data_IF_791859973078
#
_entry.id   IF_791859973078
#
_cell.length_a   1.000
_cell.length_b   1.000
_cell.length_c   1.000
_cell.angle_alpha   90.00
_cell.angle_beta   90.00
_cell.angle_gamma   90.00
#
_symmetry.space_group_name_H-M   'P 1'
#
loop_
_entity.id
_entity.type
_entity.pdbx_description
1 polymer ?
#
# COMPACT_ATOMS: atom_id res chain seq x y z
N UNK A 1 -74.54 14.48 -30.65
CA UNK A 1 -74.49 13.26 -29.87
C UNK A 1 -73.07 13.80 -28.85
N UNK A 2 -73.24 13.91 -27.56
CA UNK A 2 -72.09 13.84 -26.39
C UNK A 2 -70.96 12.48 -26.26
N UNK A 3 -70.07 12.35 -26.60
CA UNK A 3 -69.03 11.05 -25.76
C UNK A 3 -68.22 11.54 -25.09
N UNK A 4 -68.35 11.27 -24.07
CA UNK A 4 -67.57 11.34 -22.70
C UNK A 4 -66.57 9.84 -22.71
N UNK A 5 -65.50 9.96 -22.81
CA UNK A 5 -64.56 9.06 -22.64
C UNK A 5 -63.50 9.49 -21.15
N UNK A 6 -63.91 8.46 -19.98
CA UNK A 6 -62.73 8.94 -18.88
C UNK A 6 -61.51 8.92 -18.95
N UNK A 7 -60.74 9.55 -18.24
CA UNK A 7 -59.38 9.58 -17.41
C UNK A 7 -58.92 8.10 -17.45
N UNK A 8 -57.53 8.17 -17.79
CA UNK A 8 -56.67 7.00 -16.98
C UNK A 8 -55.57 7.43 -17.00
N UNK A 9 -54.82 8.29 -16.22
CA UNK A 9 -53.50 8.31 -16.17
C UNK A 9 -52.64 7.66 -15.66
N UNK A 10 -51.92 6.71 -16.50
CA UNK A 10 -51.20 5.18 -15.99
C UNK A 10 -49.69 6.02 -16.04
N UNK A 11 -49.22 6.84 -14.34
CA UNK A 11 -48.03 6.63 -14.03
C UNK A 11 -47.55 5.46 -13.79
N UNK A 12 -46.47 4.74 -14.89
CA UNK A 12 -45.60 3.67 -14.61
C UNK A 12 -44.17 4.19 -14.20
N UNK A 13 -44.44 4.85 -12.80
CA UNK A 13 -42.74 4.99 -12.29
C UNK A 13 -42.09 4.14 -12.54
N UNK A 14 -40.97 4.39 -13.70
CA UNK A 14 -39.83 3.67 -13.93
C UNK A 14 -38.62 3.92 -12.58
N UNK A 15 -38.79 3.22 -11.63
CA UNK A 15 -38.18 2.81 -10.73
C UNK A 15 -36.57 2.21 -11.15
N UNK A 16 -36.11 2.84 -11.60
CA UNK A 16 -34.50 2.46 -11.91
C UNK A 16 -34.07 2.56 -10.44
N UNK A 17 -33.70 1.26 -10.09
CA UNK A 17 -32.97 0.62 -8.73
C UNK A 17 -31.91 1.58 -9.26
N UNK A 18 -31.35 2.30 -8.55
CA UNK A 18 -29.80 2.86 -8.53
C UNK A 18 -29.15 2.01 -7.44
N UNK A 19 -28.24 0.90 -8.35
CA UNK A 19 -27.75 -0.46 -7.50
C UNK A 19 -26.94 0.52 -7.06
N UNK A 20 -26.39 1.41 -5.77
CA UNK A 20 -24.96 1.73 -5.72
C UNK A 20 -24.01 0.79 -5.75
N UNK A 21 -23.03 1.30 -6.58
CA UNK A 21 -22.08 0.15 -7.19
C UNK A 21 -21.15 0.88 -6.00
N UNK A 22 -21.54 0.16 -4.68
CA UNK A 22 -20.30 0.45 -3.58
C UNK A 22 -19.56 -0.73 -3.59
N UNK A 23 -18.10 -0.12 -3.68
CA UNK A 23 -17.17 -1.15 -3.54
C UNK A 23 -16.69 -2.29 -4.61
N UNK A 24 -16.04 -1.11 -5.56
CA UNK A 24 -14.41 -1.76 -6.31
C UNK A 24 -13.91 -2.75 -5.19
N UNK A 25 -14.18 -3.43 -4.51
CA UNK A 25 -13.02 -4.81 -3.84
C UNK A 25 -11.99 -4.51 -4.92
N UNK A 26 -10.68 -4.32 -4.65
CA UNK A 26 -9.34 -4.17 -5.78
C UNK A 26 -9.71 -5.40 -5.99
N UNK A 27 -10.30 -5.52 -7.72
CA UNK A 27 -9.88 -5.95 -8.79
C UNK A 27 -8.66 -6.85 -8.75
N UNK A 28 -8.71 -8.53 -9.09
CA UNK A 28 -7.63 -9.66 -9.05
C UNK A 28 -6.91 -9.20 -9.73
N UNK A 29 -5.58 -8.38 -8.74
CA UNK A 29 -4.01 -7.29 -9.72
C UNK A 29 -3.28 -7.89 -9.78
N UNK A 30 -3.07 -9.26 -10.80
CA UNK A 30 -1.91 -10.29 -10.80
C UNK A 30 -0.75 -10.00 -10.58
N UNK A 31 -0.54 -8.24 -10.03
CA UNK A 31 0.25 -7.68 -9.97
C UNK A 31 0.82 -7.46 -8.47
N UNK A 32 -0.23 -7.33 -8.05
CA UNK A 32 0.21 -7.34 -6.43
C UNK A 32 -0.95 -8.11 -5.53
N UNK A 33 -0.12 -9.13 -5.17
CA UNK A 33 -0.60 -10.20 -4.17
C UNK A 33 -1.77 -9.85 -2.65
N UNK A 34 -2.46 -9.43 -3.33
CA UNK A 34 -3.65 -9.52 -1.62
C UNK A 34 -3.53 -10.84 -0.65
N UNK A 35 -3.42 -10.70 0.13
CA UNK A 35 -2.89 -11.40 1.53
C UNK A 35 -3.93 -11.56 2.04
N UNK A 36 -4.23 -12.73 2.62
CA UNK A 36 -6.02 -13.06 3.93
C UNK A 36 -5.25 -11.58 5.08
N UNK A 37 -6.35 -11.39 5.95
CA UNK A 37 -5.99 -10.52 7.18
C UNK A 37 -5.85 -11.76 8.11
N UNK A 38 -5.03 -11.24 8.56
CA UNK A 38 -4.10 -12.33 9.61
C UNK A 38 -3.66 -13.36 9.23
N UNK A 39 -3.15 -13.74 8.34
CA UNK A 39 -2.41 -14.97 7.58
C UNK A 39 -0.80 -15.22 8.59
N UNK A 40 -1.01 -16.28 9.32
CA UNK A 40 0.11 -16.11 10.39
C UNK A 40 1.60 -16.32 9.57
N UNK A 41 1.54 -16.80 8.29
CA UNK A 41 3.23 -16.48 7.66
C UNK A 41 3.19 -15.02 7.28
N UNK A 42 2.49 -13.86 7.68
CA UNK A 42 2.59 -12.48 7.02
C UNK A 42 3.02 -11.90 8.85
N UNK A 43 2.63 -12.94 9.27
CA UNK A 43 2.53 -12.46 10.75
C UNK A 43 4.23 -12.60 11.29
N UNK A 44 3.92 -13.73 11.18
CA UNK A 44 5.30 -14.74 11.61
C UNK A 44 6.75 -13.82 10.53
N UNK A 45 6.08 -13.74 9.70
CA UNK A 45 7.78 -12.66 9.03
C UNK A 45 7.77 -11.34 9.12
N UNK A 46 6.28 -10.53 9.80
CA UNK A 46 6.65 -9.46 10.35
C UNK A 46 7.52 -10.12 11.90
N UNK A 47 6.79 -10.58 12.59
CA UNK A 47 7.68 -11.12 14.24
C UNK A 47 9.43 -11.00 13.67
N UNK A 48 9.48 -11.78 12.61
CA UNK A 48 11.05 -11.78 12.23
C UNK A 48 11.82 -11.05 11.50
N UNK A 49 11.12 -10.00 10.94
CA UNK A 49 11.68 -8.57 10.77
C UNK A 49 11.94 -8.02 11.59
N UNK A 50 11.26 -7.58 12.75
CA UNK A 50 11.27 -6.52 13.76
C UNK A 50 12.34 -7.17 14.82
N UNK A 51 12.45 -8.15 15.07
CA UNK A 51 13.80 -8.91 16.09
C UNK A 51 15.04 -8.71 14.87
N UNK A 52 15.20 -8.64 13.42
CA UNK A 52 16.08 -8.36 13.17
C UNK A 52 16.87 -6.95 12.68
N UNK A 53 15.67 -5.93 13.33
CA UNK A 53 15.56 -4.70 12.38
C UNK A 53 16.70 -3.33 12.58
N UNK A 54 16.95 -3.98 14.05
CA UNK A 54 17.92 -2.58 14.79
C UNK A 54 19.37 -3.25 14.21
N UNK A 55 19.88 -4.54 13.86
CA UNK A 55 20.94 -5.18 13.63
C UNK A 55 21.11 -5.07 11.98
N UNK A 56 20.05 -5.01 11.11
CA UNK A 56 19.78 -4.37 9.59
C UNK A 56 20.05 -2.88 9.68
N UNK A 57 19.64 -2.21 10.36
CA UNK A 57 19.83 -0.46 10.55
C UNK A 57 21.09 -0.35 10.44
N UNK A 58 21.78 -0.93 11.47
CA UNK A 58 23.02 -0.47 11.99
C UNK A 58 23.83 -1.26 10.67
N UNK A 59 23.75 -2.33 10.16
CA UNK A 59 24.40 -2.57 8.63
C UNK A 59 24.36 -1.93 7.44
N UNK A 60 23.06 -1.19 7.47
CA UNK A 60 22.98 0.10 6.78
C UNK A 60 23.46 1.26 6.75
N UNK A 61 23.59 1.86 8.21
CA UNK A 61 24.30 2.94 8.13
C UNK A 61 25.98 2.57 8.10
N UNK A 62 26.34 1.72 8.37
CA UNK A 62 27.54 1.02 8.26
C UNK A 62 28.16 -0.14 7.51
N UNK A 63 27.58 0.04 5.80
CA UNK A 63 27.40 -1.29 5.46
C UNK A 63 28.70 -2.05 5.09
N UNK A 64 29.13 -3.63 5.75
CA UNK A 64 30.29 -4.28 5.64
C UNK A 64 30.46 -4.41 4.26
N UNK A 65 31.74 -4.71 4.02
CA UNK A 65 32.01 -4.82 2.70
C UNK A 65 31.64 -5.67 1.24
N UNK A 66 31.26 -5.17 0.10
CA UNK A 66 31.09 -6.23 -0.54
C UNK A 66 29.07 -6.45 -0.57
N UNK A 67 28.70 -5.61 0.56
CA UNK A 67 27.12 -5.17 0.51
C UNK A 67 26.14 -4.05 -0.64
N UNK A 68 25.85 -4.22 -0.85
CA UNK A 68 24.91 -2.60 -1.77
C UNK A 68 22.93 -2.94 -1.61
N UNK A 69 22.71 -2.43 -2.11
CA UNK A 69 20.64 -2.05 -2.89
C UNK A 69 20.44 -2.43 -1.47
N UNK A 70 20.80 -1.94 -0.12
CA UNK A 70 19.94 -2.17 0.75
C UNK A 70 18.56 -1.29 0.20
N UNK A 71 17.35 -2.36 0.96
CA UNK A 71 15.71 -1.94 0.49
C UNK A 71 14.88 -2.48 1.87
N UNK A 72 13.92 -1.48 1.98
CA UNK A 72 13.25 -1.77 3.44
C UNK A 72 11.81 -1.28 2.57
N UNK A 73 10.91 -2.07 3.37
CA UNK A 73 9.41 -2.74 2.91
C UNK A 73 8.47 -1.36 3.93
N UNK A 74 7.41 -0.47 3.25
CA UNK A 74 6.70 0.50 3.80
C UNK A 74 5.39 -0.11 3.34
N UNK A 75 4.54 0.02 4.17
CA UNK A 75 3.01 0.31 3.88
C UNK A 75 2.85 1.61 3.51
N UNK A 76 2.18 1.78 2.73
CA UNK A 76 1.42 3.26 2.03
C UNK A 76 -0.07 3.51 1.76
N UNK A 77 -0.68 3.97 2.42
CA UNK A 77 -2.10 4.34 1.60
C UNK A 77 -2.36 5.84 1.27
N UNK A 78 -3.41 6.30 0.53
CA UNK A 78 -3.23 7.83 0.46
C UNK A 78 -4.13 8.36 1.05
N UNK A 79 -4.02 9.30 1.82
CA UNK A 79 -4.15 10.41 2.68
C UNK A 79 -4.53 11.88 1.97
N UNK A 80 -6.00 12.05 1.62
CA UNK A 80 -6.41 12.92 1.15
C UNK A 80 -5.21 13.39 -0.80
N UNK A 81 -4.42 14.31 -0.48
CA UNK A 81 -3.42 14.60 -1.85
C UNK A 81 -2.36 13.97 -1.36
N UNK A 82 -1.78 13.47 0.10
CA UNK A 82 -0.87 13.01 0.36
C UNK A 82 -0.75 11.29 0.45
N UNK A 83 0.15 10.94 0.70
CA UNK A 83 0.33 9.59 1.75
C UNK A 83 0.48 9.66 3.20
N UNK A 84 0.46 8.46 4.07
CA UNK A 84 0.49 7.87 4.84
C UNK A 84 1.09 6.67 4.92
N UNK A 85 1.82 6.42 6.08
CA UNK A 85 2.31 4.92 6.04
C UNK A 85 1.80 4.67 7.21
N UNK A 86 1.96 3.23 7.22
CA UNK A 86 1.34 2.40 8.16
C UNK A 86 2.50 1.17 8.46
N UNK A 87 2.39 0.25 9.91
CA UNK A 87 2.43 -1.02 9.85
C UNK A 87 1.38 -2.24 9.96
N UNK A 88 0.02 -1.05 10.08
CA UNK A 88 -1.02 -2.40 9.94
C UNK A 88 -1.34 -2.76 8.86
N UNK A 89 -1.04 -4.25 8.83
CA UNK A 89 -1.21 -5.18 7.37
C UNK A 89 -2.75 -5.54 7.29
N UNK A 90 -3.43 -5.17 8.28
CA UNK A 90 -4.94 -5.45 8.16
C UNK A 90 -5.46 -4.24 7.79
N UNK A 91 -4.81 -2.94 7.65
CA UNK A 91 -6.03 -1.87 7.20
C UNK A 91 -5.89 -1.98 5.94
N UNK A 92 -7.26 -1.28 5.39
CA UNK A 92 -7.62 -1.39 4.11
C UNK A 92 -7.21 -0.23 3.05
N UNK A 93 -7.01 -1.19 1.61
CA UNK A 93 -6.21 0.39 1.12
C UNK A 93 -5.07 0.91 1.13
N UNK A 94 -3.94 -0.48 1.30
CA UNK A 94 -2.64 -0.68 2.05
C UNK A 94 -1.98 -1.30 0.98
N UNK A 95 -0.78 -0.45 -0.02
CA UNK A 95 -0.06 -1.10 -0.37
C UNK A 95 1.25 -1.75 0.10
N UNK A 96 1.88 -2.62 0.28
CA UNK A 96 3.27 -2.49 1.25
C UNK A 96 4.06 -2.56 -0.13
N UNK A 97 5.14 -1.71 -0.34
CA UNK A 97 6.13 -1.01 -1.76
C UNK A 97 7.73 -1.62 -1.01
N UNK A 98 8.74 -1.36 -1.32
CA UNK A 98 10.43 -1.60 -1.39
C UNK A 98 10.51 0.16 -1.92
N UNK A 99 11.40 0.19 -1.25
CA UNK A 99 12.32 1.81 -0.81
C UNK A 99 13.76 1.53 -0.73
N UNK A 100 14.54 2.50 -1.55
CA UNK A 100 15.78 2.15 -2.05
C UNK A 100 16.46 3.43 -2.47
N UNK A 101 17.87 3.93 -2.16
CA UNK A 101 18.83 4.58 -1.80
C UNK A 101 18.44 5.45 -0.24
N UNK A 102 18.50 4.80 0.81
CA UNK A 102 18.42 4.54 1.92
C UNK A 102 19.10 5.96 2.78
N UNK A 103 19.17 6.43 2.76
CA UNK A 103 19.91 7.66 3.89
C UNK A 103 19.40 7.56 5.35
N UNK A 104 20.11 7.35 5.98
CA UNK A 104 19.59 7.22 7.60
C UNK A 104 20.64 8.44 8.19
N UNK A 105 19.67 9.46 9.23
CA UNK A 105 20.16 10.56 9.61
C UNK A 105 19.43 9.96 10.92
N UNK A 106 19.75 9.77 12.18
CA UNK A 106 19.58 9.34 13.63
C UNK A 106 18.70 7.89 13.36
N UNK A 107 17.17 8.78 13.98
CA UNK A 107 16.13 7.14 13.23
C UNK A 107 15.36 7.80 12.36
N UNK A 108 15.69 8.90 11.90
CA UNK A 108 15.21 9.76 10.30
C UNK A 108 15.76 9.29 9.09
N UNK A 109 15.04 8.49 7.90
CA UNK A 109 15.20 7.88 6.95
C UNK A 109 14.46 8.62 5.58
N UNK A 110 15.43 8.59 5.12
CA UNK A 110 14.83 9.18 3.05
C UNK A 110 15.32 8.22 2.43
N UNK A 111 14.39 7.77 1.63
CA UNK A 111 14.30 6.81 0.31
C UNK A 111 13.58 7.35 -1.19
N UNK A 112 13.63 6.33 -1.65
CA UNK A 112 13.33 6.37 -3.02
C UNK A 112 11.58 5.38 -3.17
N UNK A 113 10.80 5.75 -3.62
CA UNK A 113 9.89 4.71 -4.18
C UNK A 113 10.64 3.78 -5.26
N UNK A 114 11.07 2.43 -4.91
CA UNK A 114 11.84 1.49 -5.98
C UNK A 114 10.20 0.77 -7.06
N UNK A 115 8.97 0.65 -6.07
CA UNK A 115 8.05 -0.17 -6.61
C UNK A 115 6.84 0.98 -7.75
N UNK A 116 6.56 0.48 -8.75
CA UNK A 116 5.36 1.12 -9.21
C UNK A 116 3.96 0.83 -8.58
N UNK A 117 3.43 2.04 -8.13
CA UNK A 117 1.98 1.61 -6.76
C UNK A 117 1.20 1.63 -8.24
N UNK A 118 0.17 0.49 -7.55
CA UNK A 118 -1.22 0.11 -8.43
C UNK A 118 -2.45 0.34 -8.04
N UNK A 119 -2.47 0.32 -6.32
CA UNK A 119 -3.55 1.02 -5.76
C UNK A 119 -3.97 2.24 -5.06
N UNK A 120 -2.19 3.01 -4.96
CA UNK A 120 -1.95 3.97 -4.18
C UNK A 120 -1.80 5.30 -5.05
N UNK A 121 -2.46 6.12 -5.28
CA UNK A 121 -2.26 6.99 -6.29
C UNK A 121 -1.53 8.40 -6.48
N UNK A 122 -1.31 9.00 -4.94
CA UNK A 122 -1.03 10.08 -4.22
C UNK A 122 0.73 9.67 -3.91
N UNK A 123 1.46 8.95 -4.76
CA UNK A 123 3.25 8.85 -4.83
C UNK A 123 3.18 8.11 -6.53
N UNK A 124 4.46 8.28 -6.96
CA UNK A 124 5.04 7.16 -8.16
C UNK A 124 6.75 6.87 -7.57
N UNK A 125 7.23 5.90 -8.51
CA UNK A 125 8.66 5.87 -8.33
C UNK A 125 9.27 6.74 -8.44
N UNK A 126 10.30 6.83 -7.46
CA UNK A 126 11.65 7.60 -7.74
C UNK A 126 11.11 8.67 -7.15
N UNK A 127 9.86 9.05 -6.50
CA UNK A 127 9.45 9.76 -5.24
C UNK A 127 10.04 10.10 -3.79
N UNK A 128 10.55 10.96 -3.39
CA UNK A 128 10.88 11.01 -2.14
C UNK A 128 10.02 10.88 -1.04
N UNK A 129 10.82 9.83 0.12
CA UNK A 129 9.68 9.05 1.02
C UNK A 129 10.61 9.40 2.23
N UNK A 130 10.00 10.03 3.23
CA UNK A 130 10.53 10.02 4.23
C UNK A 130 9.22 9.21 5.47
N UNK A 131 10.62 8.86 6.51
CA UNK A 131 9.94 8.03 7.23
C UNK A 131 10.79 7.54 8.64
N UNK A 132 10.35 7.05 9.65
CA UNK A 132 11.03 6.69 11.05
C UNK A 132 11.48 5.27 10.92
N UNK A 133 11.35 5.03 11.89
CA UNK A 133 11.96 3.23 12.35
C UNK A 133 10.51 2.92 12.47
N UNK A 134 9.55 3.24 13.15
CA UNK A 134 8.28 3.07 13.84
C UNK A 134 7.66 2.37 11.90
N UNK A 135 8.11 3.23 11.52
CA UNK A 135 6.96 3.07 9.93
C UNK A 135 7.25 2.07 9.43
N UNK A 136 8.59 1.17 9.39
CA UNK A 136 9.14 -0.19 8.95
C UNK A 136 8.52 -1.64 9.19
N UNK A 137 8.20 -2.21 8.00
CA UNK A 137 7.44 -3.48 8.07
C UNK A 137 8.43 -4.14 7.64
N UNK A 138 9.48 -4.25 6.95
CA UNK A 138 10.65 -5.33 6.64
C UNK A 138 11.70 -4.64 6.15
N UNK A 139 12.83 -5.27 6.26
CA UNK A 139 13.86 -5.16 5.04
C UNK A 139 14.51 -6.20 4.48
N UNK A 140 15.47 -5.88 3.45
CA UNK A 140 16.55 -6.70 2.78
C UNK A 140 17.52 -6.08 2.34
N UNK A 141 18.75 -6.97 1.86
CA UNK A 141 19.53 -6.61 1.91
C UNK A 141 20.54 -7.32 0.75
N UNK A 142 21.10 -7.01 -0.46
CA UNK A 142 21.54 -7.88 -1.61
C UNK A 142 23.29 -8.00 -1.19
N UNK A 143 24.06 -8.91 -1.63
CA UNK A 143 25.26 -8.83 -1.88
C UNK A 143 25.56 -8.40 -3.23
N UNK A 144 27.06 -8.18 -3.24
CA UNK A 144 27.52 -7.80 -4.63
C UNK A 144 27.73 -8.88 -5.56
N UNK A 145 27.19 -9.19 -6.63
CA UNK A 145 27.43 -9.95 -7.43
C UNK A 145 28.78 -10.23 -8.37
N UNK A 146 29.46 -11.34 -7.85
CA UNK A 146 31.07 -11.50 -8.19
C UNK A 146 31.01 -12.00 -10.16
#
# INVERSE_FOLDING_TARGET
>A
MLRNVISLFSMLGLSILVIPTELALATDNPNVQSIAPGDPAMAKAHGKSEQGLDGFLEKLRDPPPGTENYSIKLGFRDKGKDIALTTDQMAPNVEFMWVYQIKASGDHFTALLGDTPECIHNIKPDDRVEFEKSDISTGSISRMGK
#
